data_IF_875483900695
#
_entry.id   IF_875483900695
#
_cell.length_a   1.000
_cell.length_b   1.000
_cell.length_c   1.000
_cell.angle_alpha   90.00
_cell.angle_beta   90.00
_cell.angle_gamma   90.00
#
_symmetry.space_group_name_H-M   'P 1'
#
loop_
_entity.id
_entity.type
_entity.pdbx_description
1 polymer ?
#
# COMPACT_ATOMS: atom_id res chain seq x y z
N UNK A 1 -17.27 13.92 7.06
CA UNK A 1 -16.16 13.43 7.42
C UNK A 1 -16.07 11.97 7.09
N UNK A 2 -15.57 11.94 5.96
CA UNK A 2 -14.68 10.53 5.61
C UNK A 2 -13.33 10.48 5.26
N UNK A 3 -12.61 10.94 6.31
CA UNK A 3 -11.13 10.45 5.84
C UNK A 3 -10.63 9.32 6.59
N UNK A 4 -11.31 9.22 7.42
CA UNK A 4 -10.29 7.47 8.45
C UNK A 4 -10.50 6.35 7.20
N UNK A 5 -11.08 6.13 6.51
CA UNK A 5 -11.42 4.81 5.74
C UNK A 5 -10.14 4.56 4.60
N UNK A 6 -10.51 5.75 4.25
CA UNK A 6 -8.93 5.34 3.26
C UNK A 6 -7.75 6.20 3.13
N UNK A 7 -7.34 6.65 4.67
CA UNK A 7 -6.22 6.20 5.89
C UNK A 7 -6.37 4.76 6.11
N UNK A 8 -6.90 4.52 6.82
CA UNK A 8 -6.94 2.79 7.36
C UNK A 8 -7.23 2.03 6.11
N UNK A 9 -7.40 1.99 4.74
CA UNK A 9 -7.29 1.15 3.51
C UNK A 9 -5.96 1.39 2.80
N UNK A 10 -5.20 2.61 3.51
CA UNK A 10 -4.05 2.64 2.27
C UNK A 10 -2.97 1.90 3.51
N UNK A 11 -3.06 2.46 5.12
CA UNK A 11 -2.35 1.21 6.14
C UNK A 11 -2.41 -0.44 6.19
N UNK A 12 -3.70 -1.08 5.51
CA UNK A 12 -3.75 -2.16 5.84
C UNK A 12 -3.14 -2.95 4.57
N UNK A 13 -3.20 -1.90 3.48
CA UNK A 13 -2.38 -2.44 1.78
C UNK A 13 -1.14 -2.19 2.24
N UNK A 14 -0.35 -1.74 2.67
CA UNK A 14 0.76 -1.44 3.09
C UNK A 14 1.20 -3.16 4.08
N UNK A 15 0.56 -2.71 5.18
CA UNK A 15 0.59 -4.06 6.27
C UNK A 15 0.73 -5.24 5.49
N UNK A 16 -0.68 -5.57 4.21
CA UNK A 16 -0.33 -6.81 3.34
C UNK A 16 0.52 -7.05 2.53
N UNK A 17 1.21 -6.32 1.93
CA UNK A 17 2.22 -5.71 1.12
C UNK A 17 3.39 -6.79 1.82
N UNK A 18 3.81 -6.15 2.73
CA UNK A 18 4.94 -6.37 3.69
C UNK A 18 4.92 -7.99 4.27
N UNK A 19 3.35 -8.81 4.19
CA UNK A 19 3.15 -10.17 4.91
C UNK A 19 3.77 -10.47 3.77
N UNK A 20 2.99 -10.15 2.62
CA UNK A 20 3.71 -10.64 1.54
C UNK A 20 4.88 -10.68 0.52
N UNK A 21 5.51 -10.13 0.96
CA UNK A 21 7.15 -9.60 0.83
C UNK A 21 7.94 -10.74 1.74
N UNK A 22 7.21 -10.61 2.85
CA UNK A 22 8.30 -11.57 3.87
C UNK A 22 7.65 -12.86 4.13
N UNK A 23 6.84 -13.28 3.38
CA UNK A 23 6.51 -14.73 3.21
C UNK A 23 7.16 -15.20 2.32
N UNK A 24 7.34 -14.36 1.39
CA UNK A 24 7.72 -14.87 -0.46
C UNK A 24 9.38 -14.90 0.08
N UNK A 25 9.75 -13.89 1.22
CA UNK A 25 10.98 -14.12 1.09
C UNK A 25 11.04 -15.68 2.09
N UNK A 26 10.41 -15.80 2.55
CA UNK A 26 10.65 -16.82 4.03
C UNK A 26 10.26 -18.35 3.05
N UNK A 27 9.21 -18.27 2.10
CA UNK A 27 9.11 -20.04 1.40
C UNK A 27 9.76 -19.53 -0.09
N UNK A 28 10.74 -18.76 -0.20
CA UNK A 28 11.44 -18.74 -1.68
C UNK A 28 10.46 -18.38 -2.90
N UNK A 29 9.62 -17.98 -2.60
CA UNK A 29 8.27 -17.37 -3.72
C UNK A 29 8.34 -16.11 -3.90
N UNK A 30 9.10 -16.28 -5.18
CA UNK A 30 9.11 -14.68 -5.53
C UNK A 30 8.19 -14.13 -6.55
N UNK A 31 7.07 -14.56 -6.59
CA UNK A 31 5.55 -14.20 -6.69
C UNK A 31 5.07 -13.41 -5.60
N UNK A 32 5.16 -14.27 -4.23
CA UNK A 32 4.33 -13.51 -3.46
C UNK A 32 5.43 -12.22 -2.76
N UNK A 33 6.78 -11.90 -3.06
CA UNK A 33 7.45 -10.90 -3.14
C UNK A 33 6.83 -10.10 -3.92
N UNK A 34 7.14 -10.07 -5.55
CA UNK A 34 6.72 -9.13 -6.35
C UNK A 34 5.44 -8.86 -5.91
N UNK A 35 4.23 -9.44 -5.73
CA UNK A 35 3.11 -8.92 -5.14
C UNK A 35 2.76 -8.65 -4.04
N UNK A 36 3.80 -8.39 -3.22
CA UNK A 36 4.05 -7.66 -2.15
C UNK A 36 5.00 -6.11 -2.31
N UNK A 37 5.73 -6.36 -2.55
CA UNK A 37 6.78 -4.84 -3.41
C UNK A 37 5.54 -3.83 -4.30
N UNK A 38 4.97 -4.50 -4.92
CA UNK A 38 3.74 -4.14 -5.89
C UNK A 38 2.48 -3.18 -5.02
N UNK A 39 1.90 -3.98 -4.28
CA UNK A 39 0.78 -3.28 -3.45
C UNK A 39 1.75 -2.28 -2.68
N UNK A 40 3.25 -2.35 -2.08
CA UNK A 40 3.59 -1.41 -1.40
C UNK A 40 3.84 -0.20 -2.22
N UNK A 41 4.36 -0.63 -3.66
CA UNK A 41 4.18 0.66 -3.83
C UNK A 41 3.21 1.49 -4.44
N UNK A 42 1.91 0.83 -5.01
CA UNK A 42 0.69 1.48 -5.27
C UNK A 42 -0.36 2.02 -4.14
N UNK A 43 0.48 1.55 -2.87
CA UNK A 43 -0.48 2.26 -1.72
C UNK A 43 0.54 3.61 -1.15
N UNK A 44 1.60 3.65 -1.74
CA UNK A 44 2.68 4.97 -1.22
C UNK A 44 1.93 5.99 -2.59
N UNK A 45 1.89 5.40 -4.41
CA UNK A 45 1.17 6.13 -5.14
C UNK A 45 0.02 6.64 -4.82
N UNK A 46 -0.79 6.22 -4.37
CA UNK A 46 -1.81 6.71 -3.79
C UNK A 46 -1.90 7.58 -2.58
N UNK A 47 -1.25 7.21 -1.76
CA UNK A 47 -1.06 8.13 -0.83
C UNK A 47 -0.58 9.39 -1.16
N UNK A 48 0.59 9.44 -1.70
CA UNK A 48 0.92 11.11 -2.36
C UNK A 48 -0.39 11.57 -3.42
N UNK A 49 -1.26 11.27 -4.19
CA UNK A 49 -2.43 11.58 -5.24
C UNK A 49 -3.14 11.47 -4.24
N UNK A 50 -3.62 10.78 -3.18
CA UNK A 50 -4.31 11.88 -2.20
C UNK A 50 -4.13 13.17 -1.60
N UNK A 51 -2.64 12.91 -1.45
CA UNK A 51 -2.44 14.30 -0.39
C UNK A 51 -2.16 15.29 -1.46
N UNK A 52 -1.74 15.10 -2.64
CA UNK A 52 -1.84 16.23 -3.95
C UNK A 52 -3.03 16.84 -4.09
N UNK A 53 -4.27 15.90 -4.54
CA UNK A 53 -5.25 16.01 -4.43
C UNK A 53 -6.24 16.86 -3.17
N UNK A 54 -6.21 16.92 -2.11
CA UNK A 54 -6.33 17.36 -0.68
C UNK A 54 -6.19 18.76 -0.95
N UNK A 55 -4.86 18.80 -1.14
CA UNK A 55 -3.92 20.15 -1.59
C UNK A 55 -4.61 21.21 -2.54
N UNK A 56 -4.87 20.50 -3.76
CA UNK A 56 -5.82 21.19 -4.71
C UNK A 56 -7.15 21.47 -4.61
N UNK A 57 -7.94 20.55 -3.74
CA UNK A 57 -9.34 20.81 -3.45
C UNK A 57 -9.58 21.67 -2.34
N UNK A 58 -8.42 22.41 -1.89
CA UNK A 58 -8.73 23.68 -0.84
C UNK A 58 -8.46 24.78 -1.05
#
# INVERSE_FOLDING_TARGET
MNGGTEEAKGKLRQAKGEIKEAAGELTGNRRLEAEGEAEKREGKVQEKVGQIKKVFDE
#
